data_IF_885326735981
#
_entry.id   IF_885326735981
#
_cell.length_a   1.000
_cell.length_b   1.000
_cell.length_c   1.000
_cell.angle_alpha   90.00
_cell.angle_beta   90.00
_cell.angle_gamma   90.00
#
_symmetry.space_group_name_H-M   'P 1'
#
loop_
_entity.id
_entity.type
_entity.pdbx_description
1 polymer ?
#
# COMPACT_ATOMS: atom_id res chain seq x y z
N UNK A 1 -5.77 0.09 -17.01
CA UNK A 1 -5.20 0.80 -18.09
C UNK A 1 -4.39 1.77 -17.66
N UNK A 2 -3.28 1.23 -19.35
CA UNK A 2 -2.02 1.68 -19.31
C UNK A 2 -1.87 3.03 -18.85
N UNK A 3 -1.37 3.21 -18.54
CA UNK A 3 -1.28 5.45 -18.95
C UNK A 3 -0.19 5.27 -19.63
N UNK A 4 -0.23 5.88 -21.23
CA UNK A 4 1.43 6.12 -21.51
C UNK A 4 1.66 7.27 -21.16
N UNK A 5 3.47 7.32 -20.56
CA UNK A 5 3.95 8.62 -20.11
C UNK A 5 4.04 9.25 -21.09
N UNK A 6 4.67 10.80 -21.80
CA UNK A 6 5.06 11.52 -22.67
C UNK A 6 6.41 11.23 -23.24
N UNK A 7 6.45 11.07 -24.06
CA UNK A 7 7.32 10.37 -24.52
C UNK A 7 8.79 11.48 -24.46
N UNK A 8 8.85 12.61 -23.27
CA UNK A 8 10.18 12.90 -22.64
C UNK A 8 11.11 12.23 -21.59
N UNK A 9 9.20 11.02 -20.85
CA UNK A 9 9.61 10.76 -19.82
C UNK A 9 10.28 9.44 -19.87
N UNK A 10 9.75 8.31 -21.43
CA UNK A 10 10.42 7.43 -21.73
C UNK A 10 11.77 7.01 -21.75
N UNK A 11 12.26 8.12 -21.75
CA UNK A 11 13.57 7.73 -21.46
C UNK A 11 14.47 7.33 -20.47
N UNK A 12 13.94 7.08 -18.96
CA UNK A 12 13.84 7.14 -17.65
C UNK A 12 12.86 5.86 -17.28
N UNK A 13 11.82 5.43 -18.27
CA UNK A 13 11.35 4.24 -17.84
C UNK A 13 11.50 2.46 -17.40
N UNK A 14 11.74 2.29 -16.29
CA UNK A 14 11.92 1.51 -15.72
C UNK A 14 10.83 0.53 -15.47
N UNK A 15 9.94 -0.05 -16.42
CA UNK A 15 8.65 -1.13 -15.88
C UNK A 15 9.07 -2.32 -15.30
N UNK A 16 9.13 -2.55 -14.62
CA UNK A 16 8.54 -4.00 -13.81
C UNK A 16 6.78 -3.71 -13.30
N UNK A 17 6.32 -4.56 -13.26
CA UNK A 17 4.72 -4.64 -12.52
C UNK A 17 5.52 -4.75 -11.25
N UNK A 18 4.79 -3.61 -10.39
CA UNK A 18 5.87 -3.55 -9.20
C UNK A 18 5.23 -5.32 -8.07
N UNK A 19 3.90 -5.06 -8.36
CA UNK A 19 3.22 -6.30 -7.90
C UNK A 19 3.74 -8.22 -8.09
N UNK A 20 4.52 -7.62 -9.06
CA UNK A 20 5.62 -8.82 -9.31
C UNK A 20 6.78 -8.73 -9.14
N UNK A 21 7.10 -8.03 -9.28
CA UNK A 21 8.78 -7.64 -8.45
C UNK A 21 9.22 -7.59 -7.09
N UNK A 22 7.68 -7.31 -6.26
CA UNK A 22 7.72 -7.38 -5.10
C UNK A 22 7.45 -9.13 -4.73
N UNK A 23 6.69 -9.99 -5.05
CA UNK A 23 6.25 -11.57 -5.07
C UNK A 23 7.57 -12.42 -5.22
N UNK A 24 8.29 -11.83 -6.37
CA UNK A 24 9.87 -12.06 -6.76
C UNK A 24 10.82 -11.76 -6.06
N UNK A 25 10.87 -10.87 -5.31
CA UNK A 25 11.75 -10.24 -4.33
C UNK A 25 11.12 -10.59 -3.17
N UNK A 26 9.95 -11.02 -2.33
CA UNK A 26 9.78 -12.11 -1.37
C UNK A 26 10.26 -13.49 -1.51
N UNK A 27 9.82 -14.11 -2.99
CA UNK A 27 10.52 -15.36 -3.29
C UNK A 27 11.78 -15.64 -3.31
N UNK A 28 12.71 -14.52 -3.66
CA UNK A 28 13.95 -15.05 -4.44
C UNK A 28 14.93 -14.42 -2.96
N UNK A 29 14.25 -13.96 -1.96
CA UNK A 29 15.06 -12.84 -1.28
C UNK A 29 16.01 -11.70 -2.02
N UNK A 30 15.69 -11.51 -2.83
CA UNK A 30 16.39 -10.30 -3.90
C UNK A 30 15.70 -9.07 -3.93
N UNK A 31 16.66 -7.97 -4.13
CA UNK A 31 15.85 -6.73 -3.70
C UNK A 31 15.41 -6.53 -4.96
N UNK A 32 14.11 -5.89 -5.33
CA UNK A 32 13.70 -5.55 -6.57
C UNK A 32 14.76 -3.88 -6.71
N UNK A 33 15.18 -3.70 -8.38
CA UNK A 33 15.27 -2.52 -8.64
C UNK A 33 15.17 -1.51 -7.84
N UNK A 34 15.74 -0.07 -7.42
CA UNK A 34 16.01 0.64 -6.61
C UNK A 34 16.39 1.78 -6.87
N UNK A 35 15.58 3.15 -5.85
CA UNK A 35 16.70 4.63 -6.21
C UNK A 35 17.77 4.55 -4.85
N UNK A 36 18.86 4.53 -4.89
CA UNK A 36 19.89 4.66 -3.90
C UNK A 36 20.26 6.16 -3.65
N UNK A 37 20.79 7.24 -2.72
CA UNK A 37 21.24 8.10 -2.43
C UNK A 37 23.01 7.97 -1.94
N UNK A 38 23.89 7.96 -2.40
CA UNK A 38 25.73 7.81 -1.99
C UNK A 38 25.88 9.01 -2.76
N UNK A 39 27.38 9.02 -1.84
CA UNK A 39 28.18 10.46 -2.52
C UNK A 39 27.50 11.78 -3.20
N UNK A 40 26.23 12.12 -2.29
CA UNK A 40 25.02 13.08 -2.67
C UNK A 40 24.44 12.98 -4.12
N UNK A 41 24.45 11.79 -4.63
CA UNK A 41 24.17 11.56 -5.82
C UNK A 41 22.95 10.07 -5.60
N UNK A 42 22.08 10.35 -6.78
CA UNK A 42 21.02 9.31 -7.04
C UNK A 42 21.32 8.14 -8.15
N UNK A 43 21.47 7.46 -7.49
CA UNK A 43 21.90 5.77 -8.18
C UNK A 43 20.41 5.40 -8.24
N UNK A 44 20.19 4.68 -9.83
CA UNK A 44 19.22 3.68 -10.15
C UNK A 44 20.22 2.49 -10.67
N UNK A 45 19.48 1.72 -9.42
CA UNK A 45 19.83 0.20 -9.18
C UNK A 45 18.99 -0.86 -9.82
N UNK A 46 19.39 -1.66 -10.87
CA UNK A 46 18.32 -2.79 -11.12
C UNK A 46 18.32 -4.03 -10.07
N UNK A 47 17.91 -4.76 -10.28
CA UNK A 47 17.61 -6.02 -9.28
C UNK A 47 18.83 -7.12 -9.05
N UNK A 48 19.54 -6.82 -9.85
CA UNK A 48 20.97 -7.73 -9.89
C UNK A 48 22.63 -6.62 -8.96
N UNK A 49 21.60 -5.53 -9.00
CA UNK A 49 22.81 -4.44 -8.01
C UNK A 49 23.42 -3.68 -8.85
N UNK A 50 23.10 -3.89 -9.89
CA UNK A 50 23.94 -2.86 -11.21
C UNK A 50 23.65 -1.49 -11.22
N UNK A 51 24.71 -0.78 -10.79
CA UNK A 51 24.19 0.95 -11.24
C UNK A 51 23.95 0.86 -12.82
N UNK A 52 22.73 1.42 -13.12
CA UNK A 52 22.49 1.33 -14.57
C UNK A 52 22.49 3.44 -14.58
N UNK A 53 22.20 4.03 -13.94
CA UNK A 53 23.16 5.82 -13.73
C UNK A 53 23.26 6.39 -12.57
N UNK A 54 23.43 6.78 -12.52
CA UNK A 54 24.06 8.20 -11.46
C UNK A 54 23.57 9.40 -11.87
N UNK A 55 23.10 10.13 -10.96
CA UNK A 55 22.02 11.35 -11.41
C UNK A 55 22.61 12.27 -9.97
N UNK A 56 23.04 13.74 -10.56
CA UNK A 56 23.08 14.69 -9.89
C UNK A 56 22.06 15.10 -9.25
N UNK A 57 20.72 15.13 -10.15
CA UNK A 57 19.37 15.84 -9.75
C UNK A 57 18.47 14.98 -10.08
N UNK A 58 17.21 14.41 -9.33
CA UNK A 58 16.53 13.31 -9.22
C UNK A 58 15.10 14.80 -9.57
N UNK A 59 14.70 15.15 -10.43
CA UNK A 59 13.63 15.73 -10.77
C UNK A 59 12.08 15.63 -10.33
N UNK A 60 11.96 14.17 -10.41
CA UNK A 60 10.86 13.49 -9.70
C UNK A 60 10.50 12.16 -10.18
N UNK A 61 9.87 11.70 -9.14
CA UNK A 61 9.38 9.99 -9.38
C UNK A 61 7.98 10.04 -9.23
N UNK A 62 7.44 9.26 -10.48
CA UNK A 62 6.18 8.53 -10.77
C UNK A 62 6.18 7.45 -10.10
N UNK A 63 5.61 7.20 -8.70
CA UNK A 63 4.75 6.07 -8.12
C UNK A 63 3.87 6.02 -9.02
N UNK A 64 3.07 4.64 -9.10
CA UNK A 64 1.89 4.23 -9.48
C UNK A 64 1.17 3.26 -8.34
N UNK A 65 0.75 3.94 -7.11
CA UNK A 65 -0.18 3.19 -6.03
C UNK A 65 -1.74 2.79 -6.88
N UNK A 66 -1.88 1.61 -6.21
CA UNK A 66 -3.24 1.24 -6.11
C UNK A 66 -4.25 2.04 -5.59
N UNK A 67 -4.89 2.79 -6.27
CA UNK A 67 -5.94 3.46 -5.35
C UNK A 67 -7.02 3.14 -4.61
N UNK A 68 -6.73 1.50 -4.31
CA UNK A 68 -8.56 0.54 -3.55
C UNK A 68 -7.95 1.15 -2.27
N UNK A 69 -8.97 1.43 -1.20
CA UNK A 69 -8.80 1.79 0.12
C UNK A 69 -9.30 0.37 0.74
N UNK A 70 -8.29 -0.31 1.45
CA UNK A 70 -8.02 -1.20 2.52
C UNK A 70 -9.18 -0.83 3.71
N UNK A 71 -10.20 -1.59 4.02
CA UNK A 71 -10.59 -1.91 5.22
C UNK A 71 -10.30 -2.51 6.11
N UNK A 72 -10.14 -2.34 7.62
CA UNK A 72 -9.53 -3.43 8.32
C UNK A 72 -10.60 -2.93 9.63
N UNK A 73 -11.16 -3.73 10.49
CA UNK A 73 -11.92 -3.71 11.88
C UNK A 73 -11.69 -5.16 13.04
N UNK A 74 -11.55 -4.59 14.05
CA UNK A 74 -10.70 -5.44 15.23
C UNK A 74 -11.48 -6.23 15.78
N UNK A 75 -12.78 -5.54 16.19
CA UNK A 75 -14.21 -6.08 16.72
C UNK A 75 -13.94 -5.52 18.07
N UNK A 76 -12.75 -5.44 18.68
CA UNK A 76 -12.11 -4.96 20.12
C UNK A 76 -12.07 -3.65 19.98
N UNK A 77 -11.47 -2.72 21.18
CA UNK A 77 -10.81 -1.94 21.69
C UNK A 77 -9.45 -2.03 21.76
N UNK A 78 -8.19 -1.65 20.89
CA UNK A 78 -7.31 -1.30 21.09
C UNK A 78 -6.70 -2.14 22.89
N UNK A 79 -6.29 -2.55 22.65
CA UNK A 79 -5.23 -3.71 23.81
C UNK A 79 -3.73 -3.39 23.65
N UNK A 80 -2.63 -2.46 24.66
CA UNK A 80 -1.54 -2.52 24.09
C UNK A 80 -0.43 -4.23 23.91
N UNK A 81 -1.48 -4.44 25.38
CA UNK A 81 -0.74 -5.88 25.84
C UNK A 81 -1.08 -7.27 25.44
N UNK A 82 -1.97 -6.92 23.88
CA UNK A 82 -2.66 -8.36 23.06
C UNK A 82 -2.02 -7.69 21.83
N UNK A 83 -1.70 -8.30 21.13
CA UNK A 83 -1.93 -8.34 19.41
C UNK A 83 -3.19 -9.62 18.81
N UNK A 84 -4.18 -8.80 18.39
CA UNK A 84 -4.86 -9.10 18.04
C UNK A 84 -5.24 -8.97 16.14
N UNK A 85 -5.17 -9.93 15.62
CA UNK A 85 -5.31 -9.81 14.36
C UNK A 85 -7.07 -8.90 14.25
N UNK A 86 -7.18 -8.31 12.78
CA UNK A 86 -8.47 -7.88 12.23
C UNK A 86 -9.29 -8.86 12.45
N UNK A 87 -10.62 -8.94 12.78
CA UNK A 87 -11.51 -9.48 12.76
C UNK A 87 -12.13 -9.61 11.01
N UNK A 88 -12.12 -8.38 10.37
CA UNK A 88 -12.50 -8.34 9.20
C UNK A 88 -11.65 -7.20 8.47
N UNK A 89 -11.86 -7.71 7.48
CA UNK A 89 -10.47 -7.01 6.76
C UNK A 89 -11.40 -6.81 5.14
N UNK A 90 -10.60 -5.82 4.14
CA UNK A 90 -11.51 -5.75 2.86
C UNK A 90 -10.00 -5.18 1.61
N UNK A 91 -9.58 -5.90 0.84
CA UNK A 91 -8.16 -5.79 -0.05
C UNK A 91 -9.02 -4.60 -1.28
N UNK A 92 -9.84 -4.77 -1.37
CA UNK A 92 -10.94 -4.40 -2.71
C UNK A 92 -11.60 -3.10 -2.47
N UNK A 93 -11.48 -2.62 -0.81
CA UNK A 93 -12.40 -1.62 -0.64
C UNK A 93 -13.94 -1.78 -0.65
N UNK A 94 -14.47 -3.18 -1.22
CA UNK A 94 -15.77 -3.42 -1.45
C UNK A 94 -16.39 -4.36 -0.76
N UNK A 95 -15.83 -5.49 -1.05
CA UNK A 95 -16.53 -7.07 -0.22
C UNK A 95 -15.61 -6.81 0.89
N UNK A 96 -15.66 -7.74 2.12
CA UNK A 96 -15.27 -8.72 2.77
C UNK A 96 -14.10 -9.39 2.57
N UNK A 97 -12.59 -9.66 2.65
CA UNK A 97 -11.82 -10.91 2.05
C UNK A 97 -12.25 -12.10 2.56
N UNK A 98 -11.88 -13.10 2.00
CA UNK A 98 -12.35 -14.55 2.52
C UNK A 98 -11.51 -14.89 3.92
N UNK A 99 -10.37 -14.23 3.71
CA UNK A 99 -9.77 -14.17 4.90
C UNK A 99 -10.43 -13.85 6.63
N UNK A 100 -11.60 -13.00 6.40
CA UNK A 100 -11.95 -12.39 7.84
C UNK A 100 -12.69 -13.28 8.47
N UNK A 101 -12.53 -13.91 9.14
CA UNK A 101 -13.00 -14.32 10.70
C UNK A 101 -14.69 -14.08 10.98
N UNK A 102 -14.45 -12.48 10.77
CA UNK A 102 -16.06 -12.50 11.02
C UNK A 102 -16.82 -11.25 10.41
N UNK A 103 -16.74 -11.67 9.20
CA UNK A 103 -17.28 -10.41 7.82
C UNK A 103 -18.02 -9.57 8.96
N UNK A 104 -18.24 -8.51 8.94
CA UNK A 104 -19.05 -7.20 9.19
C UNK A 104 -20.65 -7.28 8.01
N UNK A 105 -20.60 -6.95 6.99
CA UNK A 105 -21.48 -6.59 5.77
C UNK A 105 -21.00 -7.46 4.51
N UNK A 106 -21.60 -8.02 3.89
CA UNK A 106 -21.39 -8.12 2.41
C UNK A 106 -20.92 -6.82 1.72
N UNK A 107 -21.14 -5.90 1.94
CA UNK A 107 -20.78 -4.43 1.11
C UNK A 107 -20.11 -3.49 2.18
N UNK A 108 -18.98 -3.12 2.22
CA UNK A 108 -18.28 -1.97 2.76
C UNK A 108 -18.74 -0.83 2.32
N UNK A 109 -19.41 -0.45 1.71
CA UNK A 109 -20.29 0.70 1.64
C UNK A 109 -21.61 1.04 2.23
N UNK A 110 -21.89 -0.13 2.68
CA UNK A 110 -23.48 0.15 3.61
C UNK A 110 -22.73 -0.29 5.06
N UNK A 111 -21.64 -0.98 4.81
CA UNK A 111 -20.85 -1.46 6.37
C UNK A 111 -21.92 -0.81 8.03
N UNK A 112 -22.11 -0.79 8.80
CA UNK A 112 -22.54 -0.17 10.25
C UNK A 112 -20.69 0.01 10.61
N UNK A 113 -20.17 -0.63 10.48
CA UNK A 113 -18.62 -0.28 11.33
C UNK A 113 -18.14 0.50 10.22
N UNK A 114 -18.08 0.57 8.92
CA UNK A 114 -17.74 1.61 8.28
C UNK A 114 -18.17 3.60 8.35
N UNK A 115 -19.39 3.70 8.96
CA UNK A 115 -19.90 4.82 8.93
C UNK A 115 -19.65 5.78 9.79
N UNK A 116 -19.31 7.01 9.98
CA UNK A 116 -19.07 7.81 10.94
C UNK A 116 -19.55 8.24 12.30
N UNK A 117 -19.20 8.13 13.26
CA UNK A 117 -19.53 7.85 14.62
C UNK A 117 -19.82 6.35 15.63
N UNK A 118 -19.55 5.21 14.65
CA UNK A 118 -19.62 3.94 14.67
C UNK A 118 -18.74 3.65 15.59
N UNK A 119 -17.89 4.43 16.18
CA UNK A 119 -16.86 4.59 17.38
C UNK A 119 -15.97 5.79 17.91
N UNK A 120 -16.54 5.85 18.99
CA UNK A 120 -15.90 6.94 19.82
C UNK A 120 -14.19 7.03 19.95
N UNK A 121 -13.44 7.84 19.00
CA UNK A 121 -12.27 8.35 19.29
C UNK A 121 -11.62 8.31 20.44
N UNK A 122 -10.26 8.53 20.90
CA UNK A 122 -9.55 8.44 21.59
C UNK A 122 -9.78 10.04 22.54
N UNK A 123 -10.09 10.89 21.99
CA UNK A 123 -10.83 11.98 22.69
C UNK A 123 -11.90 12.22 22.71
N UNK A 124 -12.79 11.60 22.78
CA UNK A 124 -14.34 11.79 22.81
C UNK A 124 -14.92 12.07 20.91
N UNK A 125 -14.28 12.34 20.30
CA UNK A 125 -14.88 12.49 19.03
C UNK A 125 -15.04 11.61 18.40
N UNK A 126 -16.36 11.91 17.35
CA UNK A 126 -16.66 10.83 16.37
C UNK A 126 -16.04 10.03 15.79
N UNK A 127 -15.33 9.32 15.50
CA UNK A 127 -14.94 7.77 14.62
C UNK A 127 -15.11 7.14 13.53
N UNK A 128 -14.97 6.64 12.57
CA UNK A 128 -14.91 5.17 12.35
C UNK A 128 -14.65 4.42 13.07
N UNK A 129 -15.40 3.04 13.37
CA UNK A 129 -14.89 1.94 14.12
C UNK A 129 -13.82 1.23 12.49
N UNK A 130 -14.20 0.58 11.90
CA UNK A 130 -13.53 0.24 10.46
C UNK A 130 -12.81 1.11 9.90
N UNK A 131 -11.49 1.33 10.07
CA UNK A 131 -10.50 1.59 9.88
C UNK A 131 -10.11 1.94 8.27
N UNK A 132 -10.01 2.64 7.19
CA UNK A 132 -9.87 3.20 6.01
C UNK A 132 -8.39 3.32 5.90
N UNK A 133 -7.67 2.80 5.05
CA UNK A 133 -6.33 3.08 4.57
C UNK A 133 -5.95 2.93 3.02
N UNK A 134 -5.59 3.96 2.49
CA UNK A 134 -4.90 3.81 1.43
C UNK A 134 -3.43 3.30 0.96
N UNK A 135 -2.86 2.24 1.34
CA UNK A 135 -1.64 1.58 1.77
C UNK A 135 -0.77 2.25 0.29
N UNK A 136 0.24 2.54 0.60
CA UNK A 136 1.21 2.46 -0.63
C UNK A 136 1.69 0.75 -0.78
N UNK A 137 1.10 0.52 -1.65
CA UNK A 137 1.94 -1.05 -1.55
C UNK A 137 3.13 -1.12 -2.41
N UNK A 138 4.27 -1.09 -1.85
CA UNK A 138 5.57 -0.89 -2.09
C UNK A 138 5.44 -2.35 -3.07
#
# INVERSE_FOLDING_TARGET
>A
MTQELPGYLRRFEYWHDPAQANREARETKQRPAYISLQDDRFNLVNDDGEILARLDELTGVVAYVKNTPLHIFYGEEYNPNETKPPVCVSYDGKYPHSESSEPQNPDCATCPQHKFGSKKGFYGGKSRACRVRRPMIW
#
